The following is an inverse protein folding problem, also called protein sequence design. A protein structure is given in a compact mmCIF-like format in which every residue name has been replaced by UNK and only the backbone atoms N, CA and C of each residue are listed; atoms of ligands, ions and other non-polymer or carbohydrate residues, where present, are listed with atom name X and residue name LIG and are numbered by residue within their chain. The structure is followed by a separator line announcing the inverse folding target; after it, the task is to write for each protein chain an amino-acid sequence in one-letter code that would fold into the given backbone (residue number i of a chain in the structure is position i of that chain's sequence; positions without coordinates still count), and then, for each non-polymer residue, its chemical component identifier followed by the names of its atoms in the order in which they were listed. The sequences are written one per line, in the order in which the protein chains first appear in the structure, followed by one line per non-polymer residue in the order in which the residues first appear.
data_IF_471972871676
#
_entry.id   IF_471972871676
#
_cell.length_a   1.000
_cell.length_b   1.000
_cell.length_c   1.000
_cell.angle_alpha   90.00
_cell.angle_beta   90.00
_cell.angle_gamma   90.00
#
_symmetry.space_group_name_H-M   'P 1'
#
loop_
_entity.id
_entity.type
_entity.pdbx_description
1 polymer ?
#
# COMPACT_ATOMS: atom_id res chain seq x y z
N UNK A 1 18.68 0.08 -45.44
CA UNK A 1 17.41 -0.56 -44.55
C UNK A 1 16.79 0.19 -43.67
N UNK A 2 15.52 0.75 -43.88
CA UNK A 2 14.93 2.04 -43.59
C UNK A 2 14.12 1.59 -42.07
N UNK A 3 14.08 2.57 -41.35
CA UNK A 3 14.24 2.41 -39.37
C UNK A 3 12.59 2.35 -39.17
N UNK A 4 11.41 2.74 -40.71
CA UNK A 4 10.15 3.47 -40.59
C UNK A 4 9.20 2.20 -40.61
N UNK A 5 9.44 0.98 -40.74
CA UNK A 5 8.74 -0.52 -40.21
C UNK A 5 8.61 -0.82 -39.39
N UNK A 6 9.43 -0.57 -37.73
CA UNK A 6 9.23 -1.15 -36.77
C UNK A 6 7.75 -0.23 -35.72
N UNK A 7 7.32 1.18 -36.17
CA UNK A 7 6.86 1.57 -35.43
C UNK A 7 5.27 1.51 -35.06
N UNK A 8 4.91 0.27 -35.53
CA UNK A 8 3.45 -0.26 -35.62
C UNK A 8 2.67 -1.09 -34.16
N UNK A 9 4.05 -1.87 -33.19
CA UNK A 9 3.77 -3.23 -32.68
C UNK A 9 2.59 -2.88 -31.36
N UNK A 10 2.81 -1.80 -30.80
CA UNK A 10 2.27 -1.77 -29.77
C UNK A 10 1.05 -0.61 -29.99
N UNK A 11 0.63 0.39 -31.25
CA UNK A 11 -0.08 0.77 -31.80
C UNK A 11 -0.70 0.12 -32.16
N UNK A 12 -1.00 -1.15 -32.84
CA UNK A 12 -1.52 -2.04 -33.58
C UNK A 12 -2.37 -2.91 -32.71
N UNK A 13 -1.35 -3.55 -32.11
CA UNK A 13 -1.96 -4.37 -30.42
C UNK A 13 -2.80 -3.44 -29.87
N UNK A 14 -3.23 -2.20 -29.32
CA UNK A 14 -4.03 -1.58 -28.90
C UNK A 14 -4.98 -0.89 -29.99
N UNK A 15 -4.86 -0.64 -30.84
CA UNK A 15 -5.74 -0.13 -31.80
C UNK A 15 -6.14 1.92 -31.74
N UNK A 16 -4.89 1.99 -30.96
CA UNK A 16 -4.86 3.64 -30.88
C UNK A 16 -3.83 4.30 -31.38
N UNK A 17 -3.95 5.68 -31.60
CA UNK A 17 -3.05 6.55 -32.03
C UNK A 17 -1.40 6.21 -31.39
N UNK A 18 -0.86 6.11 -32.22
CA UNK A 18 0.93 5.71 -31.38
C UNK A 18 0.99 6.34 -30.17
N UNK A 19 1.16 7.62 -30.67
CA UNK A 19 1.83 8.64 -29.05
C UNK A 19 0.94 7.71 -27.47
N UNK A 20 -0.49 7.57 -27.93
CA UNK A 20 -1.45 7.34 -26.93
C UNK A 20 -0.84 6.12 -26.48
N UNK A 21 -0.58 5.09 -27.12
CA UNK A 21 -0.39 3.91 -27.34
C UNK A 21 0.36 3.21 -26.52
N UNK A 22 1.91 3.99 -26.55
CA UNK A 22 3.53 4.16 -26.04
C UNK A 22 2.79 4.97 -24.61
N UNK A 23 2.58 6.02 -24.69
CA UNK A 23 2.41 6.47 -23.08
C UNK A 23 1.46 5.62 -22.40
N UNK A 24 0.72 4.97 -22.48
CA UNK A 24 -0.07 3.59 -22.07
C UNK A 24 0.50 2.81 -21.84
N UNK A 25 1.57 2.09 -22.82
CA UNK A 25 2.58 1.11 -22.01
C UNK A 25 3.43 1.62 -21.31
N UNK A 26 3.62 2.62 -21.10
CA UNK A 26 4.53 3.28 -20.35
C UNK A 26 4.63 3.73 -19.02
N UNK A 27 3.00 3.96 -18.66
CA UNK A 27 2.29 4.04 -17.96
C UNK A 27 2.05 2.90 -17.02
N UNK A 28 1.79 1.49 -18.07
CA UNK A 28 1.47 0.44 -17.42
C UNK A 28 2.39 -0.43 -16.98
N UNK A 29 3.36 -0.49 -17.53
CA UNK A 29 4.90 -0.48 -17.09
C UNK A 29 5.39 -0.10 -15.64
N UNK A 30 5.15 1.20 -15.56
CA UNK A 30 6.04 1.68 -14.81
C UNK A 30 4.73 1.65 -13.54
N UNK A 31 3.21 1.56 -13.62
CA UNK A 31 2.36 1.31 -12.78
C UNK A 31 2.62 -0.04 -11.99
N UNK A 32 3.13 -1.32 -13.13
CA UNK A 32 3.40 -2.74 -12.28
C UNK A 32 4.59 -2.18 -11.70
N UNK A 33 5.50 -1.87 -12.23
CA UNK A 33 6.61 -1.60 -11.01
C UNK A 33 6.93 -1.36 -10.07
N UNK A 34 6.49 -0.07 -10.08
CA UNK A 34 6.19 1.04 -8.97
C UNK A 34 5.17 0.28 -7.67
N UNK A 35 4.26 -0.26 -8.01
CA UNK A 35 3.26 -0.96 -7.37
C UNK A 35 4.04 -1.81 -6.74
N UNK A 36 4.60 -3.03 -7.11
CA UNK A 36 5.21 -4.27 -6.77
C UNK A 36 6.74 -3.62 -5.83
N UNK A 37 7.67 -3.08 -6.46
CA UNK A 37 8.36 -2.51 -5.74
C UNK A 37 8.30 -1.30 -4.19
N UNK A 38 7.12 -0.80 -4.39
CA UNK A 38 6.72 0.30 -3.47
C UNK A 38 5.80 -0.58 -2.47
N UNK A 39 5.55 -2.16 -2.81
CA UNK A 39 5.00 -3.09 -1.48
C UNK A 39 6.01 -3.15 -0.45
N UNK A 40 7.06 -3.37 -0.98
CA UNK A 40 8.63 -3.37 0.08
C UNK A 40 9.19 -2.46 0.56
N UNK A 41 8.83 -1.21 -0.07
CA UNK A 41 9.35 0.07 0.45
C UNK A 41 8.14 0.46 1.68
N UNK A 42 6.96 0.55 1.53
CA UNK A 42 6.08 0.69 2.29
C UNK A 42 6.00 -0.29 3.68
N UNK A 43 5.77 -1.73 3.58
CA UNK A 43 5.56 -2.31 4.23
C UNK A 43 7.37 -2.47 4.93
N UNK A 44 8.13 -1.86 4.79
CA UNK A 44 9.68 -1.22 5.43
C UNK A 44 9.71 -0.39 6.15
N UNK A 45 8.58 1.09 5.98
CA UNK A 45 8.40 1.83 6.44
C UNK A 45 9.80 2.91 6.14
N UNK A 46 10.24 2.45 4.86
CA UNK A 46 10.78 3.39 3.96
C UNK A 46 10.27 4.01 2.62
N UNK A 47 8.96 4.73 3.25
CA UNK A 47 8.03 4.95 1.60
C UNK A 47 8.93 6.36 1.26
N UNK A 48 10.09 7.07 2.16
CA UNK A 48 10.14 8.23 1.78
C UNK A 48 11.54 8.28 1.18
N UNK A 49 12.20 6.96 0.94
CA UNK A 49 13.61 6.84 0.26
C UNK A 49 12.88 6.98 -1.17
N UNK A 50 11.81 6.53 -2.03
CA UNK A 50 11.74 7.10 -3.08
C UNK A 50 11.74 8.48 -3.68
N UNK A 51 10.83 9.42 -2.54
CA UNK A 51 11.13 10.79 -2.65
C UNK A 51 12.80 11.45 -2.74
N UNK A 52 13.43 10.67 -1.37
CA UNK A 52 14.99 10.94 -1.46
C UNK A 52 15.32 11.13 -2.64
N UNK A 53 15.47 9.66 -3.58
CA UNK A 53 16.02 9.57 -4.77
C UNK A 53 15.82 9.88 -5.69
N UNK A 54 14.35 10.61 -5.69
CA UNK A 54 13.89 11.18 -7.11
C UNK A 54 14.37 12.44 -6.70
N UNK A 55 14.40 12.91 -5.90
CA UNK A 55 15.28 14.30 -5.40
C UNK A 55 16.40 14.33 -6.00
N UNK A 56 17.07 13.92 -5.56
CA UNK A 56 18.90 13.53 -5.35
C UNK A 56 19.21 12.92 -6.68
N UNK A 57 18.31 12.80 -7.80
CA UNK A 57 18.45 12.50 -9.28
C UNK A 57 18.94 13.96 -10.14
N UNK A 58 18.20 15.03 -9.37
CA UNK A 58 18.26 16.64 -9.91
C UNK A 58 19.80 16.80 -10.16
N UNK A 59 20.93 16.62 -9.34
CA UNK A 59 22.47 16.70 -9.36
C UNK A 59 22.74 16.43 -10.26
N UNK A 60 22.22 14.70 -10.52
CA UNK A 60 23.24 14.19 -11.30
C UNK A 60 22.92 14.64 -12.99
N UNK A 61 21.18 15.02 -12.90
CA UNK A 61 21.06 15.56 -14.63
C UNK A 61 21.70 16.87 -14.44
N UNK A 62 21.93 17.32 -13.69
CA UNK A 62 22.86 18.59 -13.91
C UNK A 62 24.20 18.96 -14.26
N UNK A 63 24.93 17.42 -13.53
CA UNK A 63 26.37 17.51 -13.84
C UNK A 63 26.59 16.83 -15.24
N UNK A 64 25.48 15.64 -15.69
CA UNK A 64 25.49 14.94 -16.65
C UNK A 64 25.33 16.08 -18.04
N UNK A 65 24.29 16.93 -17.86
CA UNK A 65 24.34 17.83 -18.72
C UNK A 65 25.98 18.87 -19.32
N UNK A 66 25.89 19.52 -17.91
CA UNK A 66 27.43 19.82 -18.04
C UNK A 66 28.98 19.06 -18.38
N UNK A 67 28.92 18.10 -18.73
CA UNK A 67 29.67 17.25 -18.85
C UNK A 67 29.81 17.16 -20.62
N UNK A 68 28.27 16.26 -20.93
CA UNK A 68 27.88 16.08 -22.19
C UNK A 68 27.53 17.11 -23.00
N UNK A 69 27.39 18.87 -22.42
CA UNK A 69 27.42 19.78 -23.43
C UNK A 69 26.08 19.20 -24.38
N UNK A 70 25.17 18.40 -24.76
CA UNK A 70 24.26 18.47 -25.64
C UNK A 70 23.01 17.39 -24.80
N UNK A 71 21.66 18.06 -25.32
CA UNK A 71 20.73 17.12 -24.60
C UNK A 71 20.38 16.10 -24.57
N UNK A 72 21.52 15.11 -24.67
CA UNK A 72 21.20 13.49 -24.93
C UNK A 72 20.60 12.69 -24.09
N UNK A 73 19.39 12.42 -24.39
CA UNK A 73 18.56 11.71 -23.15
C UNK A 73 18.87 10.72 -22.75
N UNK A 74 19.80 9.86 -23.33
CA UNK A 74 20.35 8.51 -22.40
C UNK A 74 21.42 9.71 -21.53
N UNK A 75 22.19 10.07 -21.81
CA UNK A 75 23.38 10.83 -20.71
C UNK A 75 22.85 11.59 -19.51
N UNK A 76 21.88 11.85 -19.86
CA UNK A 76 20.80 12.76 -18.89
C UNK A 76 20.13 11.41 -17.59
N UNK A 77 19.97 10.42 -18.14
CA UNK A 77 19.16 9.52 -17.77
C UNK A 77 20.13 8.31 -16.66
N UNK A 78 21.27 8.52 -17.34
CA UNK A 78 22.59 7.72 -16.83
C UNK A 78 22.86 8.56 -15.52
N UNK A 79 23.40 9.94 -15.68
CA UNK A 79 23.42 10.72 -14.29
C UNK A 79 22.41 10.77 -13.36
N UNK A 80 21.13 10.82 -14.04
CA UNK A 80 19.97 10.33 -12.67
C UNK A 80 20.16 9.64 -12.06
N UNK A 81 20.37 8.29 -13.01
CA UNK A 81 20.68 6.91 -12.03
C UNK A 81 21.97 6.60 -11.71
N UNK A 82 22.91 7.10 -11.94
CA UNK A 82 24.43 7.37 -11.04
C UNK A 82 23.72 8.58 -9.59
N UNK A 83 23.70 9.30 -9.94
CA UNK A 83 23.27 9.90 -8.72
C UNK A 83 22.35 9.90 -7.74
N UNK A 84 21.31 9.03 -8.08
CA UNK A 84 20.17 8.23 -7.44
C UNK A 84 20.75 7.12 -6.44
N UNK A 85 21.86 6.19 -7.00
CA UNK A 85 22.13 5.53 -6.70
C UNK A 85 23.20 5.72 -5.79
N UNK A 86 24.27 6.64 -5.91
CA UNK A 86 25.41 7.20 -5.02
C UNK A 86 24.04 7.84 -3.63
N UNK A 87 23.55 8.55 -4.16
CA UNK A 87 22.20 8.83 -2.40
C UNK A 87 21.81 7.81 -1.58
N UNK A 88 21.07 6.55 -2.95
CA UNK A 88 20.83 5.73 -2.01
C UNK A 88 22.22 4.71 -1.01
N UNK A 89 23.13 4.90 -1.75
CA UNK A 89 24.04 4.43 -0.64
C UNK A 89 24.94 5.14 0.04
N UNK A 90 24.73 6.47 -0.16
CA UNK A 90 24.68 7.29 1.19
C UNK A 90 23.54 7.06 2.47
N UNK A 91 22.72 7.08 1.94
CA UNK A 91 21.58 6.99 2.82
C UNK A 91 21.66 5.52 3.62
N UNK A 92 22.49 4.58 2.80
CA UNK A 92 22.69 2.83 3.63
C UNK A 92 23.70 3.33 4.35
N UNK A 93 24.71 3.51 4.22
CA UNK A 93 26.42 4.17 4.73
C UNK A 93 25.36 4.85 6.24
N UNK A 94 25.20 5.88 6.29
CA UNK A 94 24.77 6.60 6.99
C UNK A 94 23.86 5.90 8.05
N UNK A 95 22.88 5.08 7.78
CA UNK A 95 22.23 4.41 8.64
C UNK A 95 22.81 3.35 9.21
N UNK A 96 23.83 2.82 8.95
CA UNK A 96 24.67 1.23 8.99
C UNK A 96 25.93 2.19 10.69
N UNK A 97 25.83 3.09 10.44
CA UNK A 97 26.67 3.78 11.63
C UNK A 97 25.98 3.46 12.64
N UNK A 98 24.41 3.57 12.90
CA UNK A 98 23.62 3.53 13.46
C UNK A 98 23.61 4.40 14.46
N UNK A 99 24.10 5.55 14.59
CA UNK A 99 23.90 6.72 15.31
C UNK A 99 22.70 7.49 15.21
N UNK A 100 22.62 7.57 14.04
CA UNK A 100 20.96 8.24 13.23
C UNK A 100 20.11 7.65 13.01
N UNK A 101 18.77 7.64 13.08
CA UNK A 101 17.49 6.98 12.67
C UNK A 101 17.53 7.00 11.30
N UNK A 102 17.09 6.07 10.81
CA UNK A 102 16.75 6.04 9.08
C UNK A 102 15.95 7.36 8.63
N UNK A 103 14.81 7.33 9.03
CA UNK A 103 14.17 8.50 8.82
C UNK A 103 14.95 9.75 8.65
N UNK A 104 16.08 10.27 9.41
CA UNK A 104 17.10 11.57 9.40
C UNK A 104 17.98 11.44 8.66
N UNK A 105 18.44 10.05 7.89
CA UNK A 105 19.74 9.75 6.84
C UNK A 105 18.93 10.47 6.19
N UNK A 106 17.78 9.91 5.62
CA UNK A 106 17.00 9.99 4.61
C UNK A 106 16.97 11.46 4.38
N UNK A 107 16.14 12.22 5.38
CA UNK A 107 16.30 13.82 5.40
C UNK A 107 17.59 14.25 5.11
N UNK A 108 18.45 14.16 6.02
CA UNK A 108 19.76 14.76 5.77
C UNK A 108 20.44 14.63 4.06
N UNK A 109 20.44 13.41 3.44
CA UNK A 109 20.96 12.93 1.95
C UNK A 109 20.12 14.08 0.97
N UNK A 110 18.32 13.97 1.53
CA UNK A 110 17.32 14.73 0.50
C UNK A 110 18.14 16.15 0.56
N UNK A 111 18.46 16.57 1.54
CA UNK A 111 18.66 18.10 1.96
C UNK A 111 19.90 18.36 0.74
N UNK A 112 20.45 17.54 1.47
CA UNK A 112 22.12 18.07 0.67
C UNK A 112 22.12 17.77 -0.70
N UNK A 113 21.51 16.79 -1.40
CA UNK A 113 21.43 16.96 -3.03
C UNK A 113 20.65 17.65 -3.57
N UNK A 114 19.38 17.41 -3.12
CA UNK A 114 18.46 18.76 -3.49
C UNK A 114 19.45 20.10 -3.43
N UNK A 115 19.97 20.43 -2.41
CA UNK A 115 20.17 22.22 -2.37
C UNK A 115 21.62 21.70 -3.60
N UNK A 116 22.33 20.79 -3.57
CA UNK A 116 23.33 21.19 -4.36
C UNK A 116 22.90 20.99 -6.10
N UNK A 117 22.00 20.20 -6.28
CA UNK A 117 20.90 20.26 -7.48
C UNK A 117 20.40 22.07 -7.72
N UNK A 118 19.96 22.41 -6.76
CA UNK A 118 19.33 23.18 -6.83
C UNK A 118 20.12 24.59 -7.27
N UNK A 119 21.58 24.63 -6.86
CA UNK A 119 22.72 25.65 -6.95
C UNK A 119 23.03 25.48 -8.66
N UNK A 120 23.43 23.92 -8.79
CA UNK A 120 23.49 23.84 -10.20
C UNK A 120 22.53 23.86 -11.21
N UNK A 121 21.66 23.55 -10.29
CA UNK A 121 20.26 24.44 -11.61
C UNK A 121 20.48 25.81 -11.73
N UNK A 122 20.47 26.30 -10.69
CA UNK A 122 20.52 28.04 -10.51
C UNK A 122 21.70 28.42 -11.69
N UNK A 123 22.87 28.18 -11.55
CA UNK A 123 23.87 28.27 -12.42
C UNK A 123 23.58 27.84 -14.07
N UNK A 124 23.70 27.12 -14.06
CA UNK A 124 23.10 26.68 -15.68
C UNK A 124 21.72 27.86 -15.82
N UNK A 125 20.66 27.97 -15.38
CA UNK A 125 19.81 28.76 -15.72
C UNK A 125 19.95 30.69 -16.18
N UNK A 126 21.54 31.25 -14.97
CA UNK A 126 22.23 32.04 -15.37
C UNK A 126 22.75 32.33 -16.46
N UNK A 127 23.46 31.17 -17.31
CA UNK A 127 24.24 31.02 -17.86
C UNK A 127 24.10 30.82 -19.76
N UNK A 128 23.00 31.60 -19.64
CA UNK A 128 21.99 31.72 -21.14
C UNK A 128 21.60 30.67 -21.85
N UNK A 129 21.42 29.11 -20.71
CA UNK A 129 20.53 27.96 -21.64
C UNK A 129 19.21 27.38 -20.84
N UNK A 130 18.94 28.73 -20.03
CA UNK A 130 17.75 28.62 -18.77
C UNK A 130 16.56 28.09 -19.24
N UNK A 131 16.18 28.16 -20.25
CA UNK A 131 14.89 27.87 -21.07
C UNK A 131 14.58 26.92 -21.72
N UNK A 132 16.51 26.23 -21.87
CA UNK A 132 16.13 25.17 -22.62
C UNK A 132 16.64 23.55 -21.92
N UNK A 133 16.72 23.43 -20.50
CA UNK A 133 17.07 22.60 -19.78
C UNK A 133 15.91 21.51 -19.60
N UNK A 134 14.63 21.79 -20.05
CA UNK A 134 13.60 21.04 -19.91
C UNK A 134 13.23 20.06 -18.56
N UNK A 135 13.75 20.90 -17.57
CA UNK A 135 13.62 20.51 -16.39
C UNK A 135 12.28 20.67 -15.90
N UNK A 136 11.57 21.48 -16.17
CA UNK A 136 10.13 21.80 -15.67
C UNK A 136 9.19 20.10 -15.44
N UNK A 137 9.59 19.83 -17.14
CA UNK A 137 9.37 18.55 -17.50
C UNK A 137 9.96 17.17 -17.39
N UNK A 138 11.13 17.62 -16.41
CA UNK A 138 11.89 16.69 -15.46
C UNK A 138 11.26 16.08 -14.26
N UNK A 139 10.61 17.08 -13.97
CA UNK A 139 9.69 17.50 -12.43
C UNK A 139 8.54 16.92 -12.40
N UNK A 140 7.81 17.19 -13.11
CA UNK A 140 5.97 16.97 -13.83
C UNK A 140 5.97 15.91 -14.85
N UNK A 141 7.54 15.01 -15.51
CA UNK A 141 6.78 14.23 -16.19
C UNK A 141 6.81 14.89 -17.61
N UNK A 142 6.82 14.65 -18.53
CA UNK A 142 6.75 14.39 -20.12
C UNK A 142 6.21 12.88 -20.77
N UNK A 143 4.94 12.44 -20.54
CA UNK A 143 4.63 11.30 -21.09
C UNK A 143 4.72 11.47 -23.10
N UNK A 144 4.00 13.13 -23.06
CA UNK A 144 3.70 13.29 -24.84
C UNK A 144 5.19 13.30 -25.39
N UNK A 145 6.53 13.13 -25.13
CA UNK A 145 7.80 12.62 -25.88
C UNK A 145 8.49 11.62 -25.09
N UNK A 146 7.56 10.76 -24.73
CA UNK A 146 7.94 9.37 -24.43
C UNK A 146 8.48 8.47 -26.52
N UNK A 147 9.19 8.18 -26.32
CA UNK A 147 9.48 7.05 -27.51
C UNK A 147 9.29 5.87 -27.45
N UNK A 148 8.99 4.72 -27.87
CA UNK A 148 8.86 3.24 -28.34
C UNK A 148 10.24 2.79 -27.69
N UNK A 149 11.27 3.38 -27.56
CA UNK A 149 13.06 2.95 -27.60
C UNK A 149 12.81 3.14 -25.88
N UNK A 150 12.25 3.75 -25.78
CA UNK A 150 12.33 4.30 -24.16
C UNK A 150 11.09 3.62 -23.25
N UNK A 151 10.44 3.09 -23.85
CA UNK A 151 9.19 2.01 -23.06
C UNK A 151 9.94 0.52 -23.10
N UNK A 152 10.38 0.24 -24.21
CA UNK A 152 11.02 -0.86 -24.54
C UNK A 152 12.42 -1.10 -23.35
N UNK A 153 12.79 -0.06 -23.09
CA UNK A 153 14.41 -0.09 -21.99
C UNK A 153 13.47 -0.39 -20.87
N UNK A 154 12.51 0.87 -20.63
CA UNK A 154 11.93 0.64 -18.87
C UNK A 154 11.12 -0.82 -19.02
N UNK A 155 10.74 -1.25 -19.68
CA UNK A 155 9.92 -2.44 -19.74
C UNK A 155 11.45 -3.58 -19.31
N UNK A 156 12.38 -3.55 -19.97
CA UNK A 156 14.02 -4.33 -19.87
C UNK A 156 13.47 -4.45 -18.52
N UNK A 157 13.86 -2.75 -18.04
CA UNK A 157 14.59 -2.66 -16.44
C UNK A 157 13.43 -3.52 -15.56
N UNK A 158 12.43 -2.67 -15.93
CA UNK A 158 10.63 -3.30 -15.44
C UNK A 158 11.35 -5.16 -15.29
N UNK A 159 11.22 -5.58 -16.41
CA UNK A 159 11.10 -6.81 -16.54
C UNK A 159 12.42 -7.94 -14.97
N UNK A 160 13.91 -6.94 -15.64
CA UNK A 160 14.88 -7.47 -14.55
C UNK A 160 14.44 -7.45 -13.03
N UNK A 161 14.02 -6.48 -12.84
CA UNK A 161 13.25 -5.95 -11.43
C UNK A 161 12.57 -7.00 -11.08
N UNK A 162 11.19 -6.80 -11.66
CA UNK A 162 10.37 -7.77 -11.31
C UNK A 162 10.99 -9.39 -10.87
N UNK A 163 11.89 -9.86 -12.22
CA UNK A 163 12.67 -11.21 -12.20
C UNK A 163 13.06 -11.53 -10.65
N UNK A 164 14.39 -10.13 -10.78
CA UNK A 164 14.82 -10.93 -9.40
C UNK A 164 13.87 -10.65 -8.19
N UNK A 165 12.91 -9.74 -7.84
CA UNK A 165 11.77 -10.05 -7.05
C UNK A 165 11.39 -11.34 -6.71
N UNK A 166 10.74 -11.69 -8.23
CA UNK A 166 10.09 -12.84 -8.21
C UNK A 166 11.02 -13.99 -7.48
N UNK A 167 12.41 -13.98 -7.80
CA UNK A 167 13.75 -15.29 -7.78
C UNK A 167 14.03 -14.86 -6.33
N UNK A 168 13.82 -13.85 -5.85
CA UNK A 168 14.65 -14.07 -4.50
C UNK A 168 13.42 -13.37 -3.25
N UNK A 169 11.91 -14.06 -4.12
CA UNK A 169 10.56 -12.92 -3.06
C UNK A 169 10.75 -13.78 -1.51
N UNK A 170 11.27 -14.90 -1.58
CA UNK A 170 11.30 -15.70 0.30
C UNK A 170 12.46 -15.32 0.82
N UNK A 171 13.28 -15.05 0.69
CA UNK A 171 14.60 -13.80 1.08
C UNK A 171 14.23 -12.77 1.28
N UNK A 172 13.63 -11.80 -0.04
CA UNK A 172 12.89 -10.68 0.69
C UNK A 172 12.11 -10.64 1.38
N UNK A 173 11.04 -11.13 1.38
CA UNK A 173 10.25 -11.67 2.35
C UNK A 173 10.73 -11.67 3.95
N UNK A 174 11.07 -12.64 4.19
CA UNK A 174 11.65 -13.22 5.25
C UNK A 174 12.58 -12.29 5.85
N UNK A 175 13.66 -11.52 5.22
CA UNK A 175 14.26 -9.98 6.02
C UNK A 175 13.32 -9.34 5.91
N UNK A 176 12.37 -8.90 4.89
CA UNK A 176 11.34 -8.02 5.46
C UNK A 176 10.37 -7.75 6.76
N UNK A 177 9.96 -9.28 6.81
CA UNK A 177 9.51 -9.26 8.61
C UNK A 177 9.95 -9.42 9.86
N UNK A 178 11.42 -9.82 9.54
CA UNK A 178 12.08 -10.80 10.35
C UNK A 178 13.20 -10.61 10.20
N UNK A 179 14.23 -9.48 10.32
CA UNK A 179 15.94 -9.84 9.37
C UNK A 179 16.37 -10.08 10.58
N UNK A 180 16.13 -10.26 12.13
CA UNK A 180 16.83 -11.44 12.78
C UNK A 180 16.65 -13.14 12.91
N UNK A 181 15.44 -13.52 12.35
CA UNK A 181 15.40 -14.35 11.69
C UNK A 181 16.01 -15.18 10.16
N UNK A 182 15.96 -13.92 9.32
CA UNK A 182 16.59 -13.96 8.39
C UNK A 182 18.55 -13.75 8.21
N UNK A 183 18.86 -13.40 9.41
CA UNK A 183 20.18 -13.62 9.57
C UNK A 183 20.27 -15.07 10.44
N UNK A 184 19.42 -15.78 11.10
CA UNK A 184 19.89 -16.53 11.88
C UNK A 184 19.83 -18.14 10.79
N UNK A 185 18.93 -17.89 9.72
CA UNK A 185 19.07 -18.56 8.38
C UNK A 185 20.20 -18.78 7.64
N UNK A 186 21.46 -18.04 7.77
CA UNK A 186 22.39 -17.73 7.17
C UNK A 186 21.95 -16.66 5.86
N UNK A 187 21.01 -16.07 5.79
CA UNK A 187 20.57 -14.96 4.87
C UNK A 187 21.69 -13.74 5.06
N UNK A 188 22.14 -13.12 3.88
CA UNK A 188 22.87 -11.76 3.75
C UNK A 188 22.21 -10.91 3.74
N UNK A 189 21.56 -10.50 4.97
CA UNK A 189 21.17 -9.40 5.58
C UNK A 189 20.91 -8.27 4.72
N UNK A 190 22.27 -7.40 4.91
CA UNK A 190 22.77 -6.35 4.86
C UNK A 190 22.53 -6.38 2.90
N UNK A 191 23.30 -7.37 1.72
CA UNK A 191 23.17 -7.40 0.57
C UNK A 191 21.74 -7.69 0.07
N UNK A 192 20.68 -7.84 0.90
CA UNK A 192 19.52 -8.39 0.65
C UNK A 192 19.09 -6.50 0.51
N UNK A 193 19.27 -5.64 1.51
CA UNK A 193 18.86 -4.41 2.03
C UNK A 193 19.04 -3.83 0.77
N UNK A 194 19.89 -3.62 0.45
CA UNK A 194 21.23 -3.08 -0.49
C UNK A 194 20.59 -3.52 -1.60
N UNK A 195 20.09 -4.37 -2.00
CA UNK A 195 19.38 -4.71 -3.05
C UNK A 195 18.29 -4.22 -3.30
N UNK A 196 17.29 -4.57 -2.87
CA UNK A 196 15.90 -3.48 -2.13
C UNK A 196 16.27 -1.81 -2.32
N UNK A 197 17.03 -1.19 -1.96
CA UNK A 197 16.98 0.47 -2.41
C UNK A 197 17.40 0.08 -3.58
N UNK A 198 18.68 -0.53 -4.26
CA UNK A 198 19.00 -0.61 -5.60
C UNK A 198 17.70 -0.81 -6.68
N UNK A 199 16.82 -1.80 -6.63
CA UNK A 199 15.97 -1.88 -7.08
C UNK A 199 14.63 -0.73 -6.87
N UNK A 200 14.54 -0.02 -5.78
CA UNK A 200 13.75 1.21 -5.46
C UNK A 200 14.25 2.23 -6.78
N UNK A 201 15.68 1.96 -6.07
CA UNK A 201 16.32 3.56 -7.77
C UNK A 201 15.79 2.92 -8.93
N UNK A 202 15.94 2.01 -9.19
CA UNK A 202 15.47 1.58 -10.95
C UNK A 202 14.08 1.91 -11.02
N UNK A 203 12.98 1.67 -10.22
CA UNK A 203 11.90 2.10 -10.21
C UNK A 203 11.31 3.71 -10.08
N UNK A 204 12.06 4.63 -9.50
CA UNK A 204 12.38 5.68 -9.67
C UNK A 204 13.02 6.57 -10.92
N UNK A 205 14.17 5.71 -11.59
CA UNK A 205 14.25 6.21 -12.65
C UNK A 205 13.21 5.85 -13.86
N UNK A 206 12.80 4.54 -14.03
CA UNK A 206 11.61 4.13 -14.82
C UNK A 206 10.70 5.31 -14.89
N UNK A 207 9.92 5.90 -13.80
CA UNK A 207 8.96 6.68 -13.72
C UNK A 207 9.10 7.94 -13.51
N UNK A 208 10.00 8.60 -13.45
CA UNK A 208 11.02 10.06 -13.20
C UNK A 208 10.69 10.49 -15.10
N UNK A 209 10.43 9.35 -15.91
CA UNK A 209 10.12 9.81 -17.76
C UNK A 209 8.64 9.94 -17.88
N UNK A 210 7.92 8.85 -17.00
CA UNK A 210 6.17 8.71 -17.36
C UNK A 210 5.04 10.08 -16.46
N UNK A 211 5.69 10.09 -15.19
CA UNK A 211 5.07 11.13 -14.24
C UNK A 211 5.82 11.67 -13.50
N UNK A 212 7.41 11.98 -13.76
CA UNK A 212 8.08 13.24 -13.15
C UNK A 212 8.50 12.74 -11.97
N UNK A 213 10.20 13.14 -11.36
CA UNK A 213 10.75 13.41 -10.20
C UNK A 213 9.73 13.19 -9.25
N UNK A 214 8.68 14.78 -8.72
CA UNK A 214 7.95 14.96 -7.67
C UNK A 214 7.35 14.04 -7.19
N UNK A 215 6.13 13.41 -8.53
CA UNK A 215 5.09 12.52 -8.59
C UNK A 215 5.38 11.31 -8.32
N UNK A 216 6.61 10.59 -8.22
CA UNK A 216 7.34 9.53 -8.11
C UNK A 216 6.93 8.24 -6.72
N UNK A 217 6.61 9.30 -5.84
CA UNK A 217 6.67 8.72 -4.75
C UNK A 217 4.92 8.39 -4.35
N UNK A 218 4.22 9.20 -5.23
CA UNK A 218 2.77 8.81 -4.41
C UNK A 218 2.63 7.65 -6.08
N UNK A 219 3.78 7.59 -7.05
CA UNK A 219 3.07 5.64 -7.36
C UNK A 219 3.72 5.27 -6.95
N UNK A 220 4.75 4.78 -6.00
CA UNK A 220 5.19 3.86 -4.98
C UNK A 220 4.28 3.36 -4.20
N UNK A 221 3.76 4.52 -3.46
CA UNK A 221 2.85 4.42 -1.88
C UNK A 221 1.33 4.29 -2.51
N UNK A 222 0.71 4.93 -3.30
CA UNK A 222 -0.66 4.61 -3.48
C UNK A 222 -0.92 3.25 -3.92
N UNK A 223 -0.55 2.72 -4.76
CA UNK A 223 -1.17 1.05 -5.33
C UNK A 223 -1.07 0.30 -4.07
N UNK A 224 0.19 0.47 -3.41
CA UNK A 224 0.54 -0.34 -2.50
C UNK A 224 -0.48 -0.39 -1.09
N UNK A 225 -0.77 1.16 -0.59
CA UNK A 225 -1.68 1.25 0.44
C UNK A 225 -2.58 0.17 0.08
N UNK A 226 -3.36 0.92 -1.34
CA UNK A 226 -4.34 0.40 -1.86
C UNK A 226 -4.38 -1.32 -1.60
N UNK A 227 -3.78 -2.02 -1.78
CA UNK A 227 -3.68 -3.55 -2.19
C UNK A 227 -3.56 -3.68 -0.82
N UNK A 228 -3.01 -3.30 -0.02
CA UNK A 228 -3.20 -3.42 2.05
C UNK A 228 -4.44 -3.67 2.59
N UNK A 229 -5.17 -2.30 1.76
CA UNK A 229 -6.48 -2.26 2.74
C UNK A 229 -7.62 -3.32 1.80
N UNK A 230 -6.99 -3.98 0.90
CA UNK A 230 -7.65 -4.93 -0.37
C UNK A 230 -7.46 -6.53 0.76
N UNK A 231 -5.97 -6.43 0.45
CA UNK A 231 -5.62 -7.95 1.15
C UNK A 231 -4.49 -7.92 2.87
N UNK A 232 -4.52 -9.14 2.68
CA UNK A 232 -3.60 -9.54 4.11
C UNK A 232 -2.30 -10.28 4.08
N UNK A 233 -2.51 -11.05 3.00
CA UNK A 233 -1.18 -12.03 2.77
C UNK A 233 -0.70 -11.30 1.90
N UNK A 234 0.89 -10.99 1.99
CA UNK A 234 1.43 -10.64 1.44
C UNK A 234 1.44 -10.95 0.04
N UNK A 235 1.45 -12.08 -0.85
CA UNK A 235 1.73 -12.33 -2.00
C UNK A 235 0.89 -11.75 -2.41
N UNK A 236 -0.68 -11.97 -2.19
CA UNK A 236 -1.87 -11.06 -2.90
C UNK A 236 -1.41 -9.31 -2.74
N UNK A 237 -1.23 -8.70 -1.42
CA UNK A 237 -0.60 -7.92 -1.62
C UNK A 237 0.21 -7.44 -2.92
N UNK A 238 1.02 -8.01 -3.15
CA UNK A 238 2.04 -7.63 -4.39
C UNK A 238 1.79 -7.87 -5.72
N UNK A 239 0.59 -8.52 -5.84
CA UNK A 239 -0.21 -9.02 -7.28
C UNK A 239 -1.29 -8.09 -6.96
N UNK A 240 -1.93 -7.43 -6.03
CA UNK A 240 -2.52 -6.15 -6.16
C UNK A 240 -1.86 -5.32 -6.68
N UNK A 241 -0.77 -4.78 -5.80
CA UNK A 241 -0.22 -3.63 -5.94
C UNK A 241 0.04 -3.04 -7.40
N UNK A 242 0.46 -4.11 -7.97
CA UNK A 242 0.83 -4.56 -9.21
C UNK A 242 -0.37 -3.92 -10.00
N UNK A 243 -0.91 -4.98 -10.15
CA UNK A 243 -2.61 -4.30 -10.60
C UNK A 243 -3.19 -2.97 -10.75
N UNK A 244 -3.70 -2.48 -9.51
CA UNK A 244 -3.98 -1.45 -9.09
C UNK A 244 -2.91 -0.47 -9.20
N UNK A 245 -1.80 -0.52 -9.70
CA UNK A 245 -0.52 0.97 -10.35
C UNK A 245 -0.54 0.52 -11.71
N UNK A 246 -0.76 -0.57 -12.90
CA UNK A 246 -1.33 -0.77 -13.88
C UNK A 246 -2.38 -0.52 -13.90
N UNK A 247 -3.54 -0.34 -13.50
CA UNK A 247 -4.86 0.13 -14.07
C UNK A 247 -4.67 1.96 -13.65
N UNK A 248 -4.07 2.34 -12.64
CA UNK A 248 -4.24 3.53 -12.33
C UNK A 248 -3.13 4.44 -13.26
N UNK A 249 -2.05 3.52 -13.24
CA UNK A 249 -1.38 4.19 -14.93
C UNK A 249 -2.38 4.34 -15.97
N UNK A 250 -2.62 3.36 -16.27
CA UNK A 250 -3.63 3.28 -17.52
C UNK A 250 -4.90 4.21 -17.64
N UNK A 251 -5.57 3.67 -16.79
CA UNK A 251 -6.75 4.91 -16.59
C UNK A 251 -6.18 6.24 -16.66
N UNK A 252 -5.01 6.95 -16.13
CA UNK A 252 -4.69 8.05 -15.66
C UNK A 252 -4.37 8.80 -17.06
N UNK A 253 -3.05 8.34 -17.81
CA UNK A 253 -2.72 7.97 -18.97
C UNK A 253 -3.55 8.47 -19.98
N UNK A 254 -4.96 7.42 -20.10
CA UNK A 254 -6.15 7.74 -20.91
C UNK A 254 -6.97 8.91 -20.69
N UNK A 255 -7.13 9.27 -19.35
CA UNK A 255 -8.17 10.69 -18.92
C UNK A 255 -6.96 11.45 -19.28
N UNK A 256 -5.76 11.66 -19.31
CA UNK A 256 -4.61 12.78 -19.66
C UNK A 256 -4.69 12.83 -21.11
N UNK A 257 -4.68 12.25 -22.15
CA UNK A 257 -4.11 12.08 -23.42
C UNK A 257 -5.75 12.95 -23.60
N UNK A 258 -6.75 12.17 -23.63
CA UNK A 258 -8.19 12.57 -23.93
C UNK A 258 -8.32 14.64 -23.44
N UNK A 259 -7.69 14.39 -22.05
CA UNK A 259 -8.37 16.14 -21.80
C UNK A 259 -7.15 17.00 -21.89
N UNK A 260 -6.23 16.61 -22.64
CA UNK A 260 -5.03 17.61 -23.10
C UNK A 260 -4.26 17.83 -22.06
N UNK A 261 -4.05 16.96 -20.34
CA UNK A 261 -3.93 17.67 -19.34
C UNK A 261 -2.29 16.82 -19.14
N UNK A 262 -1.21 17.36 -18.33
CA UNK A 262 -0.67 16.32 -17.95
C UNK A 262 -0.52 15.27 -17.56
N UNK A 263 0.50 14.42 -18.06
CA UNK A 263 -0.35 12.45 -17.12
C UNK A 263 0.31 12.32 -15.77
N UNK A 264 1.73 13.05 -15.44
CA UNK A 264 1.76 12.87 -14.43
C UNK A 264 0.77 13.07 -13.02
N UNK A 265 0.01 14.63 -13.17
CA UNK A 265 -0.45 15.09 -12.18
C UNK A 265 -2.05 14.28 -12.18
N UNK A 266 -2.27 13.81 -13.42
CA UNK A 266 -3.30 13.20 -13.37
C UNK A 266 -3.62 11.76 -13.12
N UNK A 267 -2.29 10.80 -13.52
CA UNK A 267 -1.97 9.90 -13.04
C UNK A 267 -2.41 9.72 -11.27
N UNK A 268 -1.68 10.51 -11.05
CA UNK A 268 -1.54 10.75 -9.60
C UNK A 268 -2.92 10.85 -8.79
N UNK A 269 -3.64 12.26 -9.30
CA UNK A 269 -5.13 12.05 -8.83
C UNK A 269 -5.96 10.83 -8.95
N UNK A 270 -5.75 10.03 -10.08
CA UNK A 270 -6.91 9.13 -10.01
C UNK A 270 -6.16 8.40 -9.04
N UNK A 271 -4.74 7.73 -8.52
CA UNK A 271 -4.49 6.89 -8.08
C UNK A 271 -4.91 7.15 -6.11
N UNK A 272 -4.82 8.56 -6.42
CA UNK A 272 -5.40 9.18 -4.92
C UNK A 272 -7.18 8.64 -4.49
N UNK A 273 -7.89 9.02 -5.74
CA UNK A 273 -9.16 9.12 -6.05
C UNK A 273 -9.50 7.46 -5.36
N UNK A 274 -8.69 6.23 -6.45
CA UNK A 274 -9.02 4.96 -6.28
C UNK A 274 -8.28 4.57 -5.00
N UNK A 275 -7.48 4.88 -3.88
CA UNK A 275 -6.54 5.38 -2.24
C UNK A 275 -7.90 5.21 -1.52
N UNK A 276 -8.49 6.39 -1.73
CA UNK A 276 -9.28 7.52 -1.11
C UNK A 276 -10.78 6.16 -0.80
N UNK A 277 -11.17 5.29 -2.19
CA UNK A 277 -12.45 5.15 -2.34
C UNK A 277 -11.98 3.37 -1.74
N UNK A 278 -10.89 3.26 -1.69
CA UNK A 278 -10.42 2.00 -0.55
C UNK A 278 -10.38 2.09 0.28
N UNK A 279 -9.84 3.29 1.09
CA UNK A 279 -9.70 3.28 2.63
C UNK A 279 -11.19 3.40 3.38
N UNK A 280 -11.70 4.08 2.29
CA UNK A 280 -13.59 3.98 3.40
C UNK A 280 -14.10 2.64 3.06
N UNK A 281 -14.20 2.39 1.82
CA UNK A 281 -14.86 1.04 1.19
C UNK A 281 -14.41 -0.23 1.63
N UNK A 282 -13.23 -0.56 2.19
CA UNK A 282 -12.38 -1.77 1.87
C UNK A 282 -12.62 -2.52 3.27
N UNK A 283 -13.45 -4.19 2.68
CA UNK A 283 -13.59 -4.71 3.49
C UNK A 283 -12.95 -5.22 4.80
N UNK A 284 -13.22 -5.24 5.82
CA UNK A 284 -12.33 -5.58 7.15
C UNK A 284 -11.47 -4.18 7.54
N UNK A 285 -11.38 -3.55 6.92
CA UNK A 285 -10.19 -2.09 7.40
C UNK A 285 -10.45 -1.17 7.28
N UNK A 286 -11.30 -1.10 6.22
CA UNK A 286 -12.07 0.56 5.65
C UNK A 286 -12.87 0.97 6.89
N UNK A 287 -12.46 2.45 6.66
CA UNK A 287 -13.29 3.52 7.96
C UNK A 287 -15.10 3.21 8.15
N UNK A 288 -15.56 2.97 6.84
CA UNK A 288 -16.92 2.80 6.86
C UNK A 288 -17.36 1.59 7.66
N UNK A 289 -16.33 0.53 7.27
CA UNK A 289 -16.93 -1.31 7.25
C UNK A 289 -16.63 -1.10 9.26
N UNK A 290 -15.56 -0.70 9.51
CA UNK A 290 -15.44 -0.63 11.19
C UNK A 290 -16.05 0.31 11.70
N UNK A 291 -16.97 1.45 11.67
CA UNK A 291 -18.15 2.22 11.71
C UNK A 291 -19.15 1.71 11.86
N UNK A 292 -19.70 0.73 10.82
CA UNK A 292 -20.67 -0.38 10.52
C UNK A 292 -20.72 -1.22 11.74
N UNK A 293 -19.55 -2.10 11.94
CA UNK A 293 -19.38 -2.91 13.09
C UNK A 293 -18.96 -2.80 14.09
N UNK A 294 -18.82 -1.58 14.19
CA UNK A 294 -18.72 -0.85 15.74
C UNK A 294 -20.47 -0.11 16.26
N UNK A 295 -20.67 0.04 15.46
CA UNK A 295 -22.32 0.38 15.56
C UNK A 295 -23.39 -0.81 16.13
N UNK A 296 -22.65 -1.92 14.76
CA UNK A 296 -23.38 -3.07 15.32
C UNK A 296 -23.42 -3.64 16.57
N UNK A 297 -21.98 -3.83 17.07
CA UNK A 297 -21.54 -4.26 18.34
C UNK A 297 -22.02 -3.39 19.49
N UNK A 298 -22.25 -2.41 19.04
CA UNK A 298 -22.57 -1.27 19.86
C UNK A 298 -23.77 -1.70 20.59
N UNK A 299 -24.52 -1.97 19.71
CA UNK A 299 -25.94 -1.77 19.33
C UNK A 299 -26.52 -3.33 20.12
N UNK A 300 -25.52 -4.35 19.73
CA UNK A 300 -26.24 -5.84 20.00
C UNK A 300 -25.44 -6.10 21.76
N UNK A 301 -24.31 -4.95 22.65
CA UNK A 301 -24.43 -5.07 23.79
C UNK A 301 -25.16 -4.09 24.66
N UNK A 302 -25.82 -3.29 23.75
CA UNK A 302 -27.24 -2.44 24.37
C UNK A 302 -28.17 -3.15 24.59
N UNK A 303 -28.01 -3.96 23.59
CA UNK A 303 -29.62 -5.20 23.67
C UNK A 303 -29.67 -6.38 24.51
N UNK A 304 -28.35 -6.33 24.84
CA UNK A 304 -27.59 -7.49 25.85
C UNK A 304 -27.89 -7.13 27.19
N UNK A 305 -27.41 -5.74 27.24
CA UNK A 305 -28.04 -5.03 28.79
C UNK A 305 -29.28 -5.16 28.67
N UNK A 306 -29.77 -4.60 28.12
CA UNK A 306 -31.30 -4.78 28.62
C UNK A 306 -32.00 -5.82 28.68
N UNK A 307 -31.61 -6.94 27.90
CA UNK A 307 -31.95 -8.49 28.31
C UNK A 307 -32.09 -8.66 29.62
N UNK A 308 -30.38 -8.68 30.15
CA UNK A 308 -30.29 -8.91 31.51
C UNK A 308 -30.57 -7.88 32.96
N UNK A 309 -31.06 -7.09 32.21
CA UNK A 309 -31.34 -6.42 33.28
C UNK A 309 -32.64 -4.92 32.66
N UNK A 310 -33.87 -5.61 32.67
CA UNK A 310 -35.06 -5.68 32.11
C UNK A 310 -35.71 -4.43 33.01
N UNK A 311 -35.53 -4.02 34.32
CA UNK A 311 -36.26 -3.30 34.97
C UNK A 311 -35.18 -2.32 35.70
N UNK A 312 -34.15 -1.69 34.97
CA UNK A 312 -33.20 -1.13 35.34
C UNK A 312 -33.68 0.10 34.29
N UNK A 313 -33.85 1.43 35.14
CA UNK A 313 -34.28 2.57 34.15
C UNK A 313 -33.80 3.06 33.18
N UNK A 314 -34.14 3.46 31.94
CA UNK A 314 -33.39 4.05 30.94
C UNK A 314 -32.47 5.07 30.70
N UNK A 315 -31.06 4.95 30.79
CA UNK A 315 -29.59 5.52 31.06
C UNK A 315 -29.63 6.86 30.01
N UNK A 316 -30.58 6.77 29.65
CA UNK A 316 -30.77 7.64 27.95
C UNK A 316 -31.55 7.72 26.82
N UNK A 317 -31.17 8.76 26.11
CA UNK A 317 -32.09 8.14 24.95
C UNK A 317 -32.15 7.00 23.61
N UNK A 318 -30.60 6.98 23.63
CA UNK A 318 -30.46 5.78 22.78
C UNK A 318 -30.92 4.56 23.50
N UNK A 319 -30.70 4.07 24.95
CA UNK A 319 -31.44 3.05 25.70
C UNK A 319 -33.33 3.01 25.26
N UNK A 320 -33.91 4.55 25.14
CA UNK A 320 -35.31 4.27 25.07
C UNK A 320 -35.21 3.76 23.87
N UNK A 321 -34.62 4.31 22.34
CA UNK A 321 -34.84 3.33 21.44
C UNK A 321 -34.50 2.18 21.23
N UNK A 322 -33.93 1.57 22.18
CA UNK A 322 -33.70 0.30 22.13
C UNK A 322 -34.12 -0.76 22.48
N UNK A 323 -35.38 -0.24 23.70
CA UNK A 323 -35.88 -0.48 24.36
C UNK A 323 -37.19 -0.65 23.35
N UNK A 324 -37.47 0.69 22.95
CA UNK A 324 -38.74 0.61 21.61
C UNK A 324 -38.01 -0.34 20.49
N UNK A 325 -37.37 -0.74 19.78
CA UNK A 325 -36.95 -1.55 19.26
C UNK A 325 -37.25 -3.06 19.84
N UNK A 326 -36.72 -3.72 20.78
CA UNK A 326 -37.24 -4.78 21.26
C UNK A 326 -38.62 -5.16 21.62
N UNK A 327 -39.46 -3.56 22.16
CA UNK A 327 -40.86 -4.10 22.09
C UNK A 327 -41.66 -4.40 20.64
N UNK A 328 -40.88 -3.53 19.70
CA UNK A 328 -41.31 -3.95 18.65
C UNK A 328 -40.79 -5.68 17.53
N UNK A 329 -39.98 -5.81 18.20
CA UNK A 329 -39.42 -7.54 18.34
C UNK A 329 -40.25 -8.52 19.01
N UNK A 330 -41.11 -7.99 19.99
CA UNK A 330 -41.69 -8.95 20.92
C UNK A 330 -41.40 -9.12 22.22
N UNK A 331 -39.80 -8.57 22.04
CA UNK A 331 -39.02 -9.30 23.27
C UNK A 331 -39.21 -8.58 24.45
N UNK A 332 -40.08 -7.05 24.82
CA UNK A 332 -40.70 -6.21 25.85
C UNK A 332 -41.79 -5.99 25.65
N UNK A 333 -42.27 -6.29 26.65
CA UNK A 333 -43.86 -5.82 26.87
C UNK A 333 -43.93 -4.29 27.48
N UNK A 334 -44.94 -3.71 26.89
CA UNK A 334 -45.61 -2.04 27.19
C UNK A 334 -44.70 -1.57 28.12
N UNK A 335 -45.47 -2.35 29.52
CA UNK A 335 -44.60 -2.36 31.30
C UNK A 335 -43.28 -2.49 31.73
N UNK A 336 -42.23 -2.89 30.12
CA UNK A 336 -40.72 -3.12 30.35
C UNK A 336 -40.67 -4.05 30.81
N UNK A 337 -41.25 -5.55 31.02
CA UNK A 337 -41.01 -6.80 31.56
C UNK A 337 -40.62 -7.88 29.86
N UNK A 338 -39.95 -8.69 30.63
CA UNK A 338 -39.58 -9.16 29.46
C UNK A 338 -40.81 -10.58 28.99
N UNK A 339 -41.15 -10.66 27.68
CA UNK A 339 -42.52 -11.62 27.30
C UNK A 339 -41.83 -12.72 26.93
N UNK A 340 -42.31 -13.98 26.86
CA UNK A 340 -41.97 -15.10 26.99
C UNK A 340 -40.27 -15.86 25.77
N UNK A 341 -40.98 -14.86 24.77
CA UNK A 341 -39.67 -15.04 23.97
C UNK A 341 -38.38 -14.38 24.27
N UNK A 342 -38.88 -12.80 25.42
CA UNK A 342 -37.63 -12.02 25.99
C UNK A 342 -36.54 -13.13 27.08
N UNK A 343 -37.73 -14.18 27.87
CA UNK A 343 -36.62 -14.69 28.65
C UNK A 343 -36.13 -15.59 27.66
N UNK A 344 -36.68 -16.28 26.83
CA UNK A 344 -35.91 -17.32 26.25
C UNK A 344 -34.26 -16.78 25.68
N UNK A 345 -34.68 -15.30 24.99
CA UNK A 345 -33.22 -14.84 24.71
C UNK A 345 -32.12 -14.62 25.67
N UNK A 346 -32.93 -14.08 26.81
CA UNK A 346 -32.58 -14.15 27.85
C UNK A 346 -31.64 -15.03 28.42
N UNK A 347 -32.08 -15.67 28.77
CA UNK A 347 -31.79 -17.47 29.20
C UNK A 347 -30.52 -17.89 27.92
N UNK A 348 -30.64 -18.10 27.16
CA UNK A 348 -29.35 -18.34 26.00
C UNK A 348 -28.59 -17.57 26.33
N UNK A 349 -28.30 -15.76 26.03
CA UNK A 349 -27.40 -14.84 26.56
C UNK A 349 -26.43 -15.15 27.70
N UNK A 350 -27.64 -15.78 28.85
CA UNK A 350 -27.07 -16.11 30.22
C UNK A 350 -26.05 -17.52 29.90
N UNK A 351 -26.38 -18.29 29.37
CA UNK A 351 -25.73 -19.60 29.24
C UNK A 351 -24.63 -19.29 28.26
N UNK A 352 -24.62 -18.79 27.05
CA UNK A 352 -22.97 -18.20 26.22
C UNK A 352 -22.48 -17.69 27.04
N UNK A 353 -22.82 -16.81 28.05
CA UNK A 353 -21.77 -16.00 28.86
C UNK A 353 -20.85 -16.62 29.96
N UNK A 354 -21.83 -17.99 30.79
CA UNK A 354 -21.62 -18.79 31.51
C UNK A 354 -20.29 -20.07 31.03
N UNK A 355 -20.97 -19.93 29.63
CA UNK A 355 -19.73 -21.09 28.93
C UNK A 355 -19.00 -20.31 28.15
N UNK A 356 -19.01 -18.98 28.14
CA UNK A 356 -17.69 -18.27 27.33
C UNK A 356 -16.64 -17.82 28.72
N UNK A 357 -17.17 -17.45 30.10
CA UNK A 357 -16.38 -17.38 31.45
C UNK A 357 -15.78 -19.06 31.64
N UNK A 358 -16.41 -20.01 31.83
CA UNK A 358 -16.24 -21.27 32.57
C UNK A 358 -14.85 -21.43 31.29
N UNK A 359 -14.85 -20.95 29.96
CA UNK A 359 -13.82 -21.54 29.14
C UNK A 359 -12.40 -20.52 29.29
N UNK A 360 -12.55 -19.28 29.92
CA UNK A 360 -11.22 -18.39 29.98
C UNK A 360 -11.00 -19.01 30.99
N UNK A 361 -11.34 -19.56 32.24
CA UNK A 361 -10.86 -20.24 33.47
C UNK A 361 -10.50 -21.53 32.94
N UNK A 362 -11.27 -22.33 32.88
CA UNK A 362 -10.94 -23.86 32.58
C UNK A 362 -10.28 -24.38 31.25
N UNK A 363 -10.38 -23.21 30.30
CA UNK A 363 -9.92 -23.95 28.68
C UNK A 363 -9.11 -24.54 28.44
N UNK A 364 -7.82 -24.20 29.00
CA UNK A 364 -6.85 -24.77 29.00
C UNK A 364 -6.42 -26.15 29.52
N UNK A 365 -7.18 -26.24 30.25
CA UNK A 365 -7.87 -27.99 30.48
C UNK A 365 -8.61 -28.84 30.00
N UNK A 366 -9.43 -28.42 28.68
CA UNK A 366 -9.55 -29.36 27.73
C UNK A 366 -9.55 -29.39 26.56
N UNK A 367 -9.30 -30.73 25.89
CA UNK A 367 -8.26 -31.11 24.41
C UNK A 367 -9.70 -31.08 23.82
N UNK A 368 -9.21 -29.89 22.75
CA UNK A 368 -10.24 -29.31 21.44
C UNK A 368 -9.98 -30.39 20.55
N UNK A 369 -10.56 -30.87 19.53
CA UNK A 369 -10.00 -31.86 18.49
C UNK A 369 -9.00 -31.24 17.82
N UNK A 370 -9.35 -29.88 17.40
CA UNK A 370 -8.76 -29.11 16.20
C UNK A 370 -8.14 -27.81 17.41
N UNK A 371 -6.58 -27.23 17.42
CA UNK A 371 -6.56 -26.52 17.59
C UNK A 371 -6.85 -25.17 17.60
N UNK A 372 -7.86 -24.96 17.07
CA UNK A 372 -8.59 -23.24 16.42
C UNK A 372 -8.91 -22.81 17.74
N UNK A 373 -8.72 -21.47 17.76
CA UNK A 373 -9.27 -20.85 18.89
C UNK A 373 -10.64 -20.15 18.96
N UNK A 374 -11.75 -20.77 19.21
CA UNK A 374 -13.16 -21.10 19.34
C UNK A 374 -13.64 -19.94 19.32
N UNK A 375 -14.80 -19.18 18.67
CA UNK A 375 -15.62 -18.22 18.14
C UNK A 375 -16.41 -17.80 19.27
N UNK A 376 -16.37 -16.44 20.03
CA UNK A 376 -17.25 -16.44 21.23
C UNK A 376 -18.57 -15.92 20.56
N UNK A 377 -18.67 -15.88 19.47
CA UNK A 377 -19.93 -15.50 19.25
C UNK A 377 -20.98 -16.86 18.73
N UNK A 378 -20.77 -17.77 18.42
CA UNK A 378 -21.02 -19.00 18.86
C UNK A 378 -20.19 -20.11 19.77
N UNK A 379 -20.67 -19.89 20.69
CA UNK A 379 -19.34 -21.33 21.61
C UNK A 379 -19.93 -23.02 21.41
N UNK A 380 -20.78 -23.13 21.20
CA UNK A 380 -21.49 -24.42 21.23
C UNK A 380 -20.94 -24.91 20.02
N UNK A 381 -21.35 -24.30 18.86
CA UNK A 381 -20.95 -25.07 17.54
C UNK A 381 -19.51 -25.15 17.70
N UNK A 382 -18.80 -23.94 18.29
CA UNK A 382 -17.04 -23.59 17.97
C UNK A 382 -16.70 -24.54 18.79
N UNK A 383 -16.60 -25.31 19.84
CA UNK A 383 -16.15 -26.52 21.10
C UNK A 383 -16.31 -27.58 20.68
N UNK A 384 -17.92 -27.63 19.97
CA UNK A 384 -18.54 -29.19 19.71
C UNK A 384 -19.01 -29.71 21.21
N UNK A 385 -20.23 -30.54 20.74
CA UNK A 385 -21.14 -31.15 22.03
C UNK A 385 -20.06 -31.78 23.20
N UNK A 386 -19.13 -32.12 23.28
CA UNK A 386 -17.95 -33.53 24.47
C UNK A 386 -17.87 -31.99 24.93
N UNK A 387 -16.60 -31.34 24.47
CA UNK A 387 -15.86 -30.03 25.46
C UNK A 387 -17.30 -29.25 25.86
N UNK A 388 -18.47 -28.66 25.42
CA UNK A 388 -19.69 -27.60 25.97
C UNK A 388 -20.08 -28.56 27.05
N UNK A 389 -19.92 -30.31 26.98
CA UNK A 389 -20.78 -30.96 27.97
C UNK A 389 -19.43 -31.33 29.28
N UNK A 390 -18.72 -30.82 28.90
CA UNK A 390 -17.43 -30.77 30.34
C UNK A 390 -17.46 -29.49 31.22
N UNK A 391 -17.35 -28.01 29.59
CA UNK A 391 -17.75 -27.40 30.21
C UNK A 391 -18.74 -27.12 31.38
N UNK A 392 -20.28 -27.14 31.36
CA UNK A 392 -21.16 -27.48 31.62
C UNK A 392 -21.02 -27.89 32.79
N UNK A 393 -20.33 -28.96 32.84
CA UNK A 393 -20.11 -29.97 34.17
C UNK A 393 -19.12 -29.63 35.23
N UNK A 394 -18.00 -28.82 34.94
CA UNK A 394 -17.02 -28.03 35.36
C UNK A 394 -17.73 -26.73 35.92
N UNK A 395 -18.16 -26.07 35.02
CA UNK A 395 -18.56 -24.40 35.76
C UNK A 395 -20.36 -24.20 36.83
N UNK A 396 -20.70 -25.86 36.43
CA UNK A 396 -21.84 -25.86 37.81
C UNK A 396 -21.23 -26.18 38.95
N UNK A 397 -19.81 -26.32 39.15
CA UNK A 397 -19.41 -26.67 40.60
C UNK A 397 -18.66 -25.43 41.39
#
# INVERSE_FOLDING_TARGET
MDPVSAPAVVATALGLPYTDAVVIAGALVLGITSGVLGAFAVLRRRSLVGDAVAHATLPGVCVAFLVAGVKDVPGLLLGAAVAGLVAALLMVGIERTGRIRPDAAIGVVLSAFFALGVVLLTHLSNSSDADQAGLEHYLFGQAAGLLERDVAVMAALAAVALLVVGVLRRALTTTLFDPSFAGALGLPVRALETLMTALLVVAVVIGVRVVGAILMVAMLVVPTVTARQLADRFPRVLLLAGLVGAAVGVTGALLATRGALPTGPVVVLVGFAVALAALLLAPGRGVLWRARRLRARRRAVRRDAVLTHPDAPPAGVTDRLTRARLRRRGLLAPDGTLTAAGRAAAAELAERRALWTAWLEHGASIRLPDAREPDPADLAGSLGPDAVAQLRRIGAR
#
